data_IF_878918618030
#
_entry.id   IF_878918618030
#
_cell.length_a   1.000
_cell.length_b   1.000
_cell.length_c   1.000
_cell.angle_alpha   90.00
_cell.angle_beta   90.00
_cell.angle_gamma   90.00
#
_symmetry.space_group_name_H-M   'P 1'
#
loop_
_entity.id
_entity.type
_entity.pdbx_description
1 polymer ?
#
# COMPACT_ATOMS: atom_id res chain seq x y z
N UNK A 1 -1.09 -17.84 -12.61
CA UNK A 1 -1.18 -18.63 -11.24
C UNK A 1 -0.09 -16.92 -10.56
N UNK A 2 -0.98 -15.85 -9.71
CA UNK A 2 -0.24 -15.07 -9.53
C UNK A 2 -1.09 -14.30 -8.25
N UNK A 3 -1.93 -15.45 -7.43
CA UNK A 3 -2.93 -15.24 -6.90
C UNK A 3 -2.61 -15.08 -5.28
N UNK A 4 -1.34 -15.37 -4.86
CA UNK A 4 -0.92 -15.65 -3.49
C UNK A 4 -0.44 -14.13 -2.87
N UNK A 5 0.82 -13.32 -3.51
CA UNK A 5 1.09 -12.75 -3.45
C UNK A 5 0.69 -11.27 -2.78
N UNK A 6 -0.39 -11.52 -3.70
CA UNK A 6 -1.48 -9.78 -3.47
C UNK A 6 -2.41 -9.79 -2.38
N UNK A 7 -2.40 -10.93 -2.58
CA UNK A 7 -3.71 -11.15 -1.15
C UNK A 7 -3.33 -11.15 -0.06
N UNK A 8 -1.64 -11.85 0.21
CA UNK A 8 -0.98 -11.81 1.26
C UNK A 8 -0.75 -10.51 1.64
N UNK A 9 -0.48 -9.41 1.03
CA UNK A 9 -0.24 -8.34 1.25
C UNK A 9 -1.17 -7.77 1.73
N UNK A 10 -2.29 -7.65 0.73
CA UNK A 10 -3.84 -7.42 1.68
C UNK A 10 -4.17 -7.42 3.45
N UNK A 11 -3.90 -9.29 3.07
CA UNK A 11 -3.84 -10.00 4.69
C UNK A 11 -3.29 -9.38 5.71
N UNK A 12 -1.87 -9.43 4.82
CA UNK A 12 -0.51 -8.28 5.81
C UNK A 12 -1.26 -6.94 6.49
N UNK A 13 -1.42 -5.95 5.39
CA UNK A 13 -1.65 -4.97 6.26
C UNK A 13 -3.12 -4.73 7.57
N UNK A 14 -4.01 -5.54 6.73
CA UNK A 14 -5.84 -5.63 7.65
C UNK A 14 -5.11 -5.90 8.73
N UNK A 15 -4.35 -7.31 9.48
CA UNK A 15 -4.11 -8.07 9.95
C UNK A 15 -2.99 -7.16 11.09
N UNK A 16 -2.71 -6.01 10.46
CA UNK A 16 -2.19 -5.04 11.46
C UNK A 16 -2.39 -4.31 11.74
N UNK A 17 -3.86 -3.88 11.18
CA UNK A 17 -5.10 -2.96 12.37
C UNK A 17 -4.49 -1.60 11.48
N UNK A 18 -3.85 -1.59 10.50
CA UNK A 18 -3.44 -0.37 9.38
C UNK A 18 -4.05 -0.14 8.52
N UNK A 19 -4.85 -1.03 7.68
CA UNK A 19 -5.97 -0.41 6.78
C UNK A 19 -7.02 -1.08 6.94
N UNK A 20 -8.24 -1.10 6.22
CA UNK A 20 -9.68 -1.94 5.93
C UNK A 20 -9.57 -2.82 5.18
N UNK A 21 -10.11 -3.71 4.47
CA UNK A 21 -10.34 -4.19 3.28
C UNK A 21 -11.76 -3.05 2.26
N UNK A 22 -11.56 -2.91 1.55
CA UNK A 22 -12.17 -1.56 0.58
C UNK A 22 -13.83 -2.32 0.15
N UNK A 23 -14.91 -1.67 0.59
CA UNK A 23 -16.15 -1.90 -0.04
C UNK A 23 -16.06 -1.14 -1.32
N UNK A 24 -15.96 -0.81 -1.91
CA UNK A 24 -15.36 0.23 -3.32
C UNK A 24 -14.96 -0.39 -4.07
N UNK A 25 -15.53 -1.12 -4.96
CA UNK A 25 -15.53 -1.82 -6.07
C UNK A 25 -13.94 -1.73 -7.25
N UNK A 26 -13.33 -2.06 -7.04
CA UNK A 26 -11.15 -2.03 -7.45
C UNK A 26 -10.57 -1.67 -6.78
N UNK A 27 -10.93 -1.30 -5.55
CA UNK A 27 -9.96 -1.09 -4.65
C UNK A 27 -9.60 -2.17 -3.55
N UNK A 28 -8.42 -2.22 -3.02
CA UNK A 28 -7.94 -3.24 -2.01
C UNK A 28 -8.46 -2.99 -0.33
N UNK A 29 -7.70 -1.50 -0.53
CA UNK A 29 -7.80 -0.96 1.11
C UNK A 29 -8.41 -0.24 1.47
N UNK A 30 -8.37 0.65 2.57
CA UNK A 30 -8.77 1.92 2.90
C UNK A 30 -8.28 2.19 4.15
N UNK A 31 -7.09 3.35 3.96
CA UNK A 31 -6.79 3.77 5.32
C UNK A 31 -7.11 5.26 5.65
N UNK A 32 -6.70 5.52 6.86
CA UNK A 32 -6.41 7.47 7.23
C UNK A 32 -5.17 7.56 7.18
N UNK A 33 -4.72 8.21 6.22
CA UNK A 33 -3.33 8.96 5.82
C UNK A 33 -2.84 9.64 7.39
N UNK A 34 -1.96 8.86 7.83
CA UNK A 34 -0.94 9.17 9.47
C UNK A 34 -0.53 10.87 8.75
N UNK A 35 0.11 11.44 7.80
CA UNK A 35 0.63 12.83 7.56
C UNK A 35 -0.50 13.71 7.30
N UNK A 36 -1.58 13.21 6.42
CA UNK A 36 -2.45 14.84 5.64
C UNK A 36 -4.33 14.19 6.31
N UNK A 37 -4.66 13.19 7.00
CA UNK A 37 -5.33 12.76 8.05
C UNK A 37 -6.66 12.61 6.60
N UNK A 38 -6.40 12.42 5.75
CA UNK A 38 -7.40 11.82 4.91
C UNK A 38 -7.71 10.78 4.61
N UNK A 39 -9.47 10.09 4.51
CA UNK A 39 -9.01 8.53 4.07
C UNK A 39 -8.60 8.71 2.55
N UNK A 40 -8.09 7.44 2.51
CA UNK A 40 -7.62 6.76 1.06
C UNK A 40 -7.91 5.63 0.71
N UNK A 41 -8.58 5.42 -0.26
CA UNK A 41 -8.95 4.63 -1.44
C UNK A 41 -7.67 3.88 -1.95
N UNK A 42 -7.34 2.46 -1.60
CA UNK A 42 -5.64 2.16 -2.41
C UNK A 42 -6.29 0.64 -2.96
N UNK A 43 -5.68 0.95 -4.27
CA UNK A 43 -5.06 -0.41 -4.80
C UNK A 43 -3.66 -0.40 -4.84
N UNK A 44 -3.51 -1.49 -4.59
CA UNK A 44 -2.30 -2.57 -3.59
C UNK A 44 -1.41 -3.43 -4.85
N UNK A 45 -0.42 -3.06 -4.84
CA UNK A 45 0.74 -3.88 -5.67
C UNK A 45 2.23 -4.19 -5.08
N UNK A 46 2.09 -5.74 -4.91
CA UNK A 46 3.26 -5.66 -4.07
C UNK A 46 4.78 -5.37 -4.41
N UNK A 47 4.92 -5.06 -5.85
CA UNK A 47 6.25 -4.16 -6.42
C UNK A 47 6.25 -3.61 -7.81
N UNK A 48 7.47 -3.06 -8.22
CA UNK A 48 7.88 -2.18 -9.32
C UNK A 48 7.21 -2.50 -10.44
N UNK A 49 7.11 -4.62 -10.89
CA UNK A 49 7.35 -4.97 -11.84
C UNK A 49 5.78 -5.45 -12.05
N UNK A 50 4.37 -5.05 -11.51
CA UNK A 50 3.59 -5.83 -11.13
C UNK A 50 2.79 -5.03 -11.91
N UNK A 51 3.33 -4.34 -12.83
CA UNK A 51 2.13 -3.42 -13.67
C UNK A 51 2.88 -3.31 -15.14
N UNK A 52 2.02 -3.67 -15.96
CA UNK A 52 2.68 -3.50 -17.70
C UNK A 52 2.37 -2.28 -18.04
N UNK A 53 1.90 -2.16 -20.07
CA UNK A 53 1.79 -1.03 -20.67
C UNK A 53 0.05 -1.14 -20.88
N UNK A 54 -0.40 -2.41 -20.81
CA UNK A 54 -1.66 -2.77 -20.99
C UNK A 54 -2.29 -2.57 -19.78
N UNK A 55 -2.06 -2.53 -18.76
CA UNK A 55 -2.86 -2.06 -17.33
C UNK A 55 -2.92 -0.79 -16.70
N UNK A 56 -2.25 -0.07 -17.38
CA UNK A 56 -2.16 1.58 -17.40
C UNK A 56 -3.56 2.35 -17.58
N UNK A 57 -3.69 2.01 -18.37
CA UNK A 57 -5.42 2.33 -19.01
C UNK A 57 -6.44 2.05 -18.15
N UNK A 58 -6.68 0.81 -18.13
CA UNK A 58 -7.96 0.20 -17.19
C UNK A 58 -7.54 0.82 -15.68
N UNK A 59 -6.13 0.52 -15.14
CA UNK A 59 -6.15 1.28 -13.45
C UNK A 59 -7.09 2.53 -13.56
N UNK A 60 -6.04 3.48 -14.48
CA UNK A 60 -6.75 4.94 -14.59
C UNK A 60 -8.34 5.16 -14.98
N UNK A 61 -8.97 3.99 -15.97
CA UNK A 61 -10.34 3.57 -15.76
C UNK A 61 -10.89 3.49 -14.51
N UNK A 62 -10.75 2.41 -14.03
CA UNK A 62 -11.23 2.16 -12.59
C UNK A 62 -11.25 3.37 -11.99
N UNK A 63 -10.32 4.45 -11.71
CA UNK A 63 -9.93 5.00 -10.57
C UNK A 63 -10.78 6.43 -11.37
N UNK A 64 -10.98 6.88 -12.05
CA UNK A 64 -12.42 7.84 -12.74
C UNK A 64 -13.50 7.33 -12.50
N UNK A 65 -14.00 6.24 -12.58
CA UNK A 65 -14.98 5.17 -12.42
C UNK A 65 -15.47 5.66 -10.74
N UNK A 66 -14.54 5.58 -9.99
CA UNK A 66 -14.89 5.79 -8.71
C UNK A 66 -14.74 7.16 -8.07
N UNK A 67 -14.02 7.84 -8.75
CA UNK A 67 -14.39 9.46 -8.58
C UNK A 67 -15.56 10.31 -9.05
N UNK A 68 -15.65 9.10 -10.10
CA UNK A 68 -16.88 9.16 -10.94
C UNK A 68 -18.36 9.34 -9.70
N UNK A 69 -18.15 8.43 -9.24
CA UNK A 69 -19.68 7.49 -8.66
C UNK A 69 -19.10 8.88 -7.01
N UNK A 70 -18.04 8.89 -6.49
CA UNK A 70 -18.05 9.59 -5.09
C UNK A 70 -18.93 10.85 -5.88
N UNK A 71 -18.40 11.73 -6.52
CA UNK A 71 -18.97 12.89 -6.95
C UNK A 71 -20.44 12.72 -7.46
N UNK A 72 -21.10 11.46 -8.17
CA UNK A 72 -22.43 11.46 -8.25
C UNK A 72 -23.37 11.33 -6.98
N UNK A 73 -22.21 10.80 -5.78
CA UNK A 73 -23.16 10.39 -4.53
C UNK A 73 -22.63 11.60 -3.29
N UNK A 74 -22.34 12.25 -3.70
CA UNK A 74 -22.14 13.98 -2.93
C UNK A 74 -21.03 13.81 -1.83
N UNK A 75 -20.10 12.30 -2.22
CA UNK A 75 -18.63 11.88 -0.64
C UNK A 75 -17.53 13.31 -1.34
N UNK A 76 -17.42 13.69 -0.55
CA UNK A 76 -16.01 14.43 -0.66
C UNK A 76 -14.79 13.41 -0.81
N UNK A 77 -14.40 13.45 -1.86
CA UNK A 77 -13.67 12.75 -2.56
C UNK A 77 -12.96 13.41 -3.73
N UNK A 78 -11.40 14.03 -3.27
CA UNK A 78 -10.65 14.45 -4.08
C UNK A 78 -9.42 12.94 -5.15
N UNK A 79 -9.31 13.20 -6.41
CA UNK A 79 -8.27 12.52 -7.25
C UNK A 79 -7.22 12.18 -5.77
N UNK A 80 -6.57 13.11 -5.49
CA UNK A 80 -5.53 12.79 -4.29
C UNK A 80 -6.18 11.50 -2.78
N UNK A 81 -7.30 10.89 -3.09
CA UNK A 81 -7.44 10.48 -2.14
C UNK A 81 -7.95 8.71 -2.62
N UNK A 82 -7.40 9.12 -3.99
CA UNK A 82 -7.24 7.42 -4.89
C UNK A 82 -6.23 7.19 -5.05
N UNK A 83 -5.49 6.19 -4.57
CA UNK A 83 -3.76 5.98 -4.61
C UNK A 83 -3.81 4.38 -5.11
N UNK A 84 -2.88 4.49 -5.48
CA UNK A 84 -2.12 3.65 -6.07
C UNK A 84 -0.84 2.87 -5.12
N UNK A 85 -1.01 2.32 -4.26
CA UNK A 85 0.52 1.83 -3.51
C UNK A 85 0.92 0.54 -3.82
N UNK A 86 2.53 0.70 -3.82
CA UNK A 86 3.63 -0.34 -4.17
C UNK A 86 4.42 -0.55 -3.05
N UNK A 87 3.66 -1.78 -2.16
CA UNK A 87 4.02 -2.33 -1.05
C UNK A 87 6.22 -2.49 -0.85
N UNK A 88 6.47 -3.15 -1.78
CA UNK A 88 8.10 -3.09 -1.86
C UNK A 88 8.69 -3.02 -3.30
N UNK A 89 9.59 -1.63 -2.96
CA UNK A 89 10.18 -1.05 -4.12
C UNK A 89 10.78 -0.07 -3.52
N UNK A 90 11.79 0.93 -4.12
CA UNK A 90 12.53 1.65 -4.21
C UNK A 90 11.56 2.88 -5.51
N UNK A 91 11.56 4.34 -4.95
CA UNK A 91 10.90 5.02 -6.23
C UNK A 91 11.86 4.66 -7.56
N UNK A 92 13.38 4.59 -7.41
CA UNK A 92 14.62 4.67 -8.32
C UNK A 92 14.68 2.75 -9.14
N UNK A 93 13.24 2.28 -8.29
CA UNK A 93 13.06 0.99 -9.38
C UNK A 93 11.73 0.89 -9.92
N UNK A 94 10.69 2.19 -10.26
CA UNK A 94 9.27 2.34 -10.87
C UNK A 94 9.58 2.42 -12.04
N UNK A 95 9.08 1.40 -12.83
CA UNK A 95 8.68 1.57 -14.11
C UNK A 95 8.35 3.01 -14.96
N UNK A 96 8.07 3.19 -16.17
CA UNK A 96 7.38 4.71 -16.77
C UNK A 96 6.02 4.06 -16.64
N UNK A 97 5.94 2.84 -16.44
CA UNK A 97 4.05 2.66 -16.30
C UNK A 97 3.19 3.19 -14.81
N UNK A 98 4.04 3.28 -13.73
CA UNK A 98 3.77 4.05 -12.28
C UNK A 98 3.81 5.39 -12.76
N UNK A 99 5.09 5.87 -13.19
CA UNK A 99 5.14 7.46 -14.06
C UNK A 99 3.97 8.17 -14.50
N UNK A 100 3.43 7.40 -15.34
CA UNK A 100 2.29 7.52 -16.17
C UNK A 100 1.12 7.77 -15.39
N UNK A 101 0.78 6.65 -14.59
CA UNK A 101 -0.50 6.96 -13.11
C UNK A 101 -0.11 7.70 -12.40
N UNK A 102 1.33 8.05 -11.88
CA UNK A 102 1.06 8.98 -10.74
C UNK A 102 1.17 10.59 -11.72
N UNK A 103 0.82 10.97 -12.30
CA UNK A 103 0.62 12.15 -13.38
C UNK A 103 -0.89 12.55 -13.28
N UNK A 104 -1.67 11.20 -12.90
CA UNK A 104 -3.17 11.96 -12.77
C UNK A 104 -3.22 10.88 -10.83
N UNK A 105 -3.37 9.81 -10.24
CA UNK A 105 -3.50 9.44 -9.51
C UNK A 105 -2.41 9.62 -8.31
N UNK A 106 -1.87 9.96 -7.16
CA UNK A 106 -1.19 9.36 -6.31
C UNK A 106 -0.29 7.96 -6.33
N UNK A 107 0.72 7.46 -6.77
CA UNK A 107 1.41 6.34 -6.73
C UNK A 107 2.56 6.36 -4.98
N UNK A 108 1.84 5.68 -4.44
CA UNK A 108 2.46 5.92 -2.67
C UNK A 108 3.84 4.59 -2.94
N UNK A 109 4.69 4.65 -2.63
CA UNK A 109 5.95 3.48 -3.05
C UNK A 109 6.90 3.39 -1.79
N UNK A 110 6.83 1.95 -1.39
CA UNK A 110 7.92 1.71 -0.24
C UNK A 110 7.40 2.24 1.06
N UNK A 111 8.59 3.23 1.04
CA UNK A 111 8.62 3.65 2.57
C UNK A 111 7.34 4.96 2.37
N UNK A 112 7.26 5.81 1.28
CA UNK A 112 6.10 6.97 1.49
C UNK A 112 4.96 6.58 1.79
N UNK A 113 4.67 4.91 1.06
CA UNK A 113 3.17 4.33 1.37
C UNK A 113 3.39 3.84 3.34
N UNK A 114 4.20 3.16 3.72
CA UNK A 114 4.39 2.97 4.91
C UNK A 114 4.33 3.73 5.79
N UNK A 115 4.73 5.14 5.65
CA UNK A 115 4.93 6.01 6.51
C UNK A 115 3.55 6.84 6.66
N UNK A 116 2.96 6.93 5.75
CA UNK A 116 1.36 7.18 5.26
C UNK A 116 0.51 6.04 6.01
N UNK A 117 0.51 4.65 6.11
CA UNK A 117 -0.31 3.84 7.03
C UNK A 117 -0.03 3.99 8.42
N UNK A 118 1.41 4.30 8.78
CA UNK A 118 1.99 3.86 10.04
C UNK A 118 2.05 5.19 10.61
N UNK A 119 2.43 5.88 10.12
CA UNK A 119 2.75 7.52 10.84
C UNK A 119 4.59 7.39 10.95
N UNK A 120 5.17 6.39 10.79
CA UNK A 120 6.33 6.18 10.90
C UNK A 120 7.17 5.94 10.09
N UNK A 121 8.27 7.08 9.66
CA UNK A 121 8.95 6.94 8.29
C UNK A 121 10.08 6.09 8.07
N UNK A 122 10.28 5.14 9.42
CA UNK A 122 11.47 4.13 9.46
C UNK A 122 10.78 2.26 9.42
N UNK A 123 9.59 2.58 9.27
CA UNK A 123 8.50 1.46 9.34
C UNK A 123 9.09 0.49 8.37
N UNK A 124 9.59 0.87 6.89
CA UNK A 124 9.67 0.09 6.13
C UNK A 124 11.27 -0.23 5.98
N UNK A 125 12.10 0.39 6.11
CA UNK A 125 13.58 0.47 6.20
C UNK A 125 13.82 -0.94 7.20
N UNK A 126 12.83 -1.25 8.13
CA UNK A 126 12.94 -2.12 9.37
C UNK A 126 12.28 -2.95 8.97
N UNK A 127 11.08 -2.80 8.37
CA UNK A 127 10.24 -3.88 7.94
C UNK A 127 11.33 -4.69 6.86
N UNK A 128 12.00 -4.38 5.48
CA UNK A 128 13.46 -4.74 5.23
C UNK A 128 14.34 -5.73 5.51
N UNK A 129 15.34 -4.65 6.85
CA UNK A 129 15.71 -5.53 7.39
C UNK A 129 15.64 -6.53 8.28
N UNK A 130 14.23 -6.72 9.13
CA UNK A 130 13.23 -7.85 9.35
C UNK A 130 13.37 -9.31 8.36
N UNK A 131 12.73 -8.56 7.60
CA UNK A 131 12.62 -9.23 6.42
C UNK A 131 13.95 -10.53 6.05
N UNK A 132 14.79 -9.87 5.41
CA UNK A 132 16.57 -9.97 5.40
C UNK A 132 16.67 -11.02 6.28
N UNK A 133 16.74 -10.68 7.62
CA UNK A 133 17.02 -11.57 8.74
C UNK A 133 16.26 -13.02 9.06
N UNK A 134 14.58 -12.98 8.50
CA UNK A 134 14.47 -14.35 8.16
C UNK A 134 13.86 -15.33 7.60
N UNK A 135 14.77 -14.51 5.84
CA UNK A 135 14.97 -15.34 4.76
C UNK A 135 16.34 -16.18 5.39
N UNK A 136 17.20 -15.87 5.98
CA UNK A 136 18.24 -16.46 6.19
C UNK A 136 17.66 -18.10 7.21
N UNK A 137 16.47 -17.96 8.04
CA UNK A 137 16.04 -18.90 8.96
C UNK A 137 14.65 -20.09 8.38
N UNK A 138 14.40 -19.78 7.26
CA UNK A 138 13.68 -20.45 6.03
C UNK A 138 11.93 -20.96 6.12
N UNK A 139 11.36 -20.89 5.40
CA UNK A 139 10.02 -20.93 4.55
C UNK A 139 9.51 -19.53 4.16
N UNK A 140 8.65 -19.62 3.09
CA UNK A 140 8.73 -18.32 2.08
C UNK A 140 7.30 -17.83 2.31
N UNK A 141 6.77 -18.63 3.09
CA UNK A 141 5.12 -17.40 3.37
C UNK A 141 5.11 -16.66 4.62
N UNK A 142 5.21 -17.09 5.45
CA UNK A 142 5.01 -16.06 6.62
C UNK A 142 5.76 -15.13 6.84
N UNK A 143 7.12 -14.82 6.39
CA UNK A 143 8.38 -14.14 6.53
C UNK A 143 7.30 -12.59 6.69
N UNK A 144 6.42 -12.22 5.77
CA UNK A 144 5.93 -10.88 5.47
C UNK A 144 5.18 -10.31 6.83
N UNK A 145 4.09 -11.04 7.05
CA UNK A 145 3.32 -10.99 8.31
C UNK A 145 4.32 -11.30 9.44
N UNK A 146 5.30 -12.05 9.62
CA UNK A 146 5.76 -12.15 10.55
C UNK A 146 6.98 -10.92 11.09
N UNK A 147 7.42 -10.71 9.86
CA UNK A 147 8.26 -9.82 9.63
C UNK A 147 7.28 -7.84 10.48
N UNK A 148 6.14 -7.79 9.92
CA UNK A 148 5.67 -6.66 9.97
C UNK A 148 4.88 -7.23 11.58
N UNK A 149 4.33 -8.02 12.00
CA UNK A 149 3.93 -8.19 13.65
C UNK A 149 5.04 -7.91 14.45
N UNK A 150 6.62 -8.49 14.22
CA UNK A 150 7.45 -7.76 15.47
C UNK A 150 7.80 -6.63 14.84
N UNK A 151 7.89 -6.23 14.09
CA UNK A 151 8.22 -4.66 14.14
C UNK A 151 7.01 -3.58 14.82
N UNK A 152 5.62 -4.01 14.28
CA UNK A 152 4.26 -3.64 14.97
C UNK A 152 4.22 -3.46 16.95
N UNK A 153 5.02 -4.70 17.24
CA UNK A 153 5.27 -4.61 18.55
C UNK A 153 6.77 -3.78 19.20
N UNK A 154 7.66 -4.09 18.03
CA UNK A 154 8.66 -2.90 18.86
C UNK A 154 8.35 -1.70 18.50
N UNK A 155 7.39 -0.88 17.66
CA UNK A 155 7.34 0.19 17.46
C UNK A 155 6.19 0.41 18.88
N UNK A 156 5.68 -0.14 19.22
CA UNK A 156 4.74 -0.28 20.46
C UNK A 156 5.30 0.02 21.98
N UNK A 157 6.30 -0.89 22.09
CA UNK A 157 6.99 -0.72 23.29
C UNK A 157 7.91 -0.20 23.61
N UNK A 158 8.30 0.72 22.46
CA UNK A 158 9.35 1.40 22.08
C UNK A 158 8.93 3.21 22.86
N UNK A 159 7.19 3.24 23.11
CA UNK A 159 6.86 4.21 23.45
C UNK A 159 6.35 5.46 22.56
N UNK A 160 6.84 5.27 21.10
CA UNK A 160 6.81 6.29 20.46
C UNK A 160 5.36 6.25 19.91
N UNK A 161 4.39 5.78 20.07
CA UNK A 161 3.07 5.57 19.97
C UNK A 161 2.33 6.23 21.11
N UNK A 162 2.87 6.88 22.19
CA UNK A 162 2.15 7.79 23.57
C UNK A 162 2.33 8.83 23.09
#
# INVERSE_FOLDING_TARGET
MNTSFGTQSQNMIVALGLASGSLIKGMDVEFIDKIDGRKKWCQLKAGPNTINSEDVAPLIQKFNAVANLARTNVIDLNNSDLVLGVLYAEEVQLSQHYKIINETYPVLVGQDLWHRLTGFELFYPKLIVSLNQMIFDLETETLLLDGATKLAKEIEESGLLS
#
